data_IF_994561589949
#
_entry.id   IF_994561589949
#
_cell.length_a   1.000
_cell.length_b   1.000
_cell.length_c   1.000
_cell.angle_alpha   90.00
_cell.angle_beta   90.00
_cell.angle_gamma   90.00
#
_symmetry.space_group_name_H-M   'P 1'
#
loop_
_entity.id
_entity.type
_entity.pdbx_description
1 polymer ?
#
# COMPACT_ATOMS: atom_id res chain seq x y z
N UNK A 1 0.56 -9.51 9.89
CA UNK A 1 0.51 -9.34 11.54
C UNK A 1 -1.09 -9.35 11.80
N UNK A 2 -1.28 -11.09 12.22
CA UNK A 2 -2.76 -11.53 12.50
C UNK A 2 -3.48 -10.78 13.90
N UNK A 3 -4.55 -9.66 13.44
CA UNK A 3 -5.52 -9.18 14.87
C UNK A 3 -6.56 -10.00 15.11
N UNK A 4 -6.56 -10.90 14.68
CA UNK A 4 -7.71 -12.43 15.26
C UNK A 4 -8.95 -12.13 14.74
N UNK A 5 -9.31 -11.25 13.49
CA UNK A 5 -10.29 -10.66 12.58
C UNK A 5 -10.30 -11.64 11.33
N UNK A 6 -11.71 -12.24 10.91
CA UNK A 6 -11.72 -12.36 10.24
C UNK A 6 -11.60 -11.25 8.94
N UNK A 7 -10.96 -11.30 7.68
CA UNK A 7 -11.01 -10.45 6.61
C UNK A 7 -12.40 -10.02 6.17
N UNK A 8 -12.60 -8.61 6.08
CA UNK A 8 -13.88 -8.42 5.55
C UNK A 8 -14.03 -7.17 5.18
N UNK A 9 -13.49 -6.22 5.47
CA UNK A 9 -13.30 -5.07 5.04
C UNK A 9 -11.73 -4.41 5.35
N UNK A 10 -11.21 -4.37 3.86
CA UNK A 10 -9.92 -4.00 4.14
C UNK A 10 -9.43 -2.26 3.83
N UNK A 11 -8.44 -1.93 3.98
CA UNK A 11 -8.26 -0.49 3.24
C UNK A 11 -6.63 -0.61 2.68
N UNK A 12 -6.70 -0.12 1.93
CA UNK A 12 -5.37 -0.15 1.31
C UNK A 12 -4.76 1.49 1.04
N UNK A 13 -3.08 1.41 1.51
CA UNK A 13 -2.38 2.58 1.43
C UNK A 13 -1.06 2.34 1.19
N UNK A 14 -0.74 2.50 -0.17
CA UNK A 14 0.40 2.66 -1.01
C UNK A 14 1.34 3.11 -0.02
N UNK A 15 2.77 2.87 -0.60
CA UNK A 15 3.93 3.44 0.54
C UNK A 15 3.80 3.23 2.13
N UNK A 16 4.56 3.73 2.70
CA UNK A 16 4.56 4.20 3.93
C UNK A 16 3.12 4.94 5.05
N UNK A 17 2.33 3.94 4.71
CA UNK A 17 0.74 4.94 5.33
C UNK A 17 0.81 4.08 6.77
N UNK A 18 1.45 3.52 7.42
CA UNK A 18 0.99 2.47 8.87
C UNK A 18 1.11 3.77 9.76
N UNK A 19 0.67 5.27 9.66
CA UNK A 19 0.47 5.87 10.87
C UNK A 19 -0.86 6.29 10.58
N UNK A 20 -1.44 5.82 9.16
CA UNK A 20 -3.00 6.30 9.14
C UNK A 20 -3.68 4.85 9.55
N UNK A 21 -3.53 3.90 10.22
CA UNK A 21 -3.86 2.54 10.93
C UNK A 21 -5.17 2.89 11.85
N UNK A 22 -5.20 4.06 12.32
CA UNK A 22 -6.42 4.57 13.05
C UNK A 22 -7.31 5.20 12.30
N UNK A 23 -7.32 5.52 10.90
CA UNK A 23 -8.42 6.06 10.07
C UNK A 23 -9.24 5.14 9.48
N UNK A 24 -8.23 3.79 9.27
CA UNK A 24 -8.57 2.22 9.00
C UNK A 24 -9.93 1.87 10.05
N UNK A 25 -9.50 1.78 10.72
CA UNK A 25 -10.26 1.27 12.16
C UNK A 25 -11.23 2.15 12.08
N UNK A 26 -11.51 3.90 12.56
CA UNK A 26 -12.51 4.65 12.32
C UNK A 26 -13.50 4.32 11.35
N UNK A 27 -12.91 3.99 9.91
CA UNK A 27 -13.49 3.46 8.83
C UNK A 27 -14.25 2.18 8.98
N UNK A 28 -14.11 1.75 9.87
CA UNK A 28 -14.52 0.01 10.09
C UNK A 28 -13.91 -1.12 9.12
N UNK A 29 -12.63 -1.01 9.43
CA UNK A 29 -11.97 -1.91 8.64
C UNK A 29 -11.40 -2.70 9.81
N UNK A 30 -11.19 -3.67 8.96
CA UNK A 30 -10.63 -5.06 9.72
C UNK A 30 -9.35 -5.36 9.01
N UNK A 31 -8.77 -4.72 8.11
CA UNK A 31 -7.48 -5.56 7.74
C UNK A 31 -6.94 -4.43 7.11
N UNK A 32 -5.96 -3.59 7.23
CA UNK A 32 -4.64 -2.53 6.34
C UNK A 32 -3.61 -2.77 5.55
N UNK A 33 -3.48 -2.79 4.33
CA UNK A 33 -2.65 -2.97 3.48
C UNK A 33 -1.73 -1.91 3.24
N UNK A 34 -0.49 -2.07 3.63
CA UNK A 34 0.41 -0.99 3.65
C UNK A 34 2.06 -1.24 3.32
N UNK A 35 2.62 -0.55 3.58
CA UNK A 35 4.00 -1.06 3.34
C UNK A 35 5.10 -0.11 4.38
N UNK A 36 5.98 -0.22 4.56
CA UNK A 36 7.42 0.08 5.86
C UNK A 36 6.84 0.17 6.95
N UNK A 37 5.99 -0.97 7.71
CA UNK A 37 5.49 -0.65 8.67
C UNK A 37 6.36 -0.84 10.00
N UNK A 38 6.58 0.30 11.11
CA UNK A 38 7.83 -0.14 12.03
C UNK A 38 7.11 -1.10 13.24
N UNK A 39 8.15 -1.50 13.76
CA UNK A 39 7.73 -2.56 14.73
C UNK A 39 6.79 -2.31 15.96
N UNK A 40 6.92 -1.23 15.96
CA UNK A 40 5.57 -0.88 17.31
C UNK A 40 4.00 -0.61 16.51
N UNK A 41 4.43 -0.21 15.24
CA UNK A 41 3.09 -0.09 14.43
C UNK A 41 2.35 -1.28 14.22
N UNK A 42 2.89 -2.50 14.56
CA UNK A 42 2.46 -4.04 14.25
C UNK A 42 2.25 -4.21 15.75
N UNK A 43 2.81 -3.96 16.99
CA UNK A 43 1.86 -4.17 18.04
C UNK A 43 0.58 -3.34 18.51
N UNK A 44 1.42 -2.19 17.81
CA UNK A 44 -0.20 -1.22 18.27
C UNK A 44 -1.58 -1.30 17.50
N UNK A 45 -1.25 -2.06 16.28
CA UNK A 45 -2.39 -2.87 15.35
C UNK A 45 -2.77 -4.25 15.86
N UNK A 46 -1.86 -5.21 16.89
CA UNK A 46 -2.66 -6.13 17.65
C UNK A 46 -3.37 -5.87 18.62
N UNK A 47 -3.35 -4.88 19.37
CA UNK A 47 -3.38 -4.32 20.64
C UNK A 47 -5.31 -3.94 20.16
N UNK A 48 -5.23 -3.19 18.91
CA UNK A 48 -6.55 -2.80 18.17
C UNK A 48 -7.52 -3.74 17.68
N UNK A 49 -6.55 -5.14 17.40
CA UNK A 49 -7.50 -5.91 16.47
C UNK A 49 -7.85 -5.47 15.38
N UNK A 50 -6.19 -5.17 14.44
CA UNK A 50 -6.23 -4.48 12.93
C UNK A 50 -5.39 -5.97 12.69
N UNK A 51 -5.70 -6.62 11.31
CA UNK A 51 -4.77 -7.44 10.70
C UNK A 51 -4.05 -6.11 9.98
N UNK A 52 -2.49 -6.53 10.22
CA UNK A 52 -2.05 -5.60 8.93
C UNK A 52 -0.88 -6.38 7.86
N UNK A 53 -0.68 -6.11 6.89
CA UNK A 53 0.04 -6.53 5.66
C UNK A 53 1.14 -5.77 5.01
N UNK A 54 2.48 -5.80 5.22
CA UNK A 54 3.46 -5.40 5.09
C UNK A 54 3.51 -5.77 3.53
N UNK A 55 2.98 -4.62 2.51
CA UNK A 55 2.90 -5.56 1.27
C UNK A 55 4.05 -5.43 -0.10
N UNK A 56 5.10 -4.28 0.96
CA UNK A 56 6.63 -3.47 0.29
C UNK A 56 6.18 -2.06 -0.06
N UNK A 57 6.47 -1.26 -0.24
CA UNK A 57 6.91 -0.27 -0.73
C UNK A 57 6.41 0.00 -1.88
N UNK A 58 7.42 -0.67 -2.70
CA UNK A 58 7.69 -0.51 -4.58
C UNK A 58 6.65 -1.04 -4.94
N UNK A 59 6.02 -2.37 -4.50
CA UNK A 59 4.57 -3.09 -4.74
C UNK A 59 3.28 -2.55 -4.72
N UNK A 60 3.37 -1.92 -3.77
CA UNK A 60 2.17 -1.07 -3.04
C UNK A 60 2.04 0.45 -3.78
N UNK A 61 2.84 0.84 -4.15
CA UNK A 61 3.04 2.36 -5.46
C UNK A 61 3.05 2.08 -6.85
N UNK A 62 4.27 1.30 -7.35
CA UNK A 62 4.36 1.36 -9.01
C UNK A 62 2.88 0.80 -8.96
N UNK A 63 2.20 0.47 -9.05
CA UNK A 63 0.92 0.08 -10.12
C UNK A 63 0.00 1.47 -10.47
N UNK A 64 0.11 2.46 -9.27
CA UNK A 64 -0.76 3.39 -9.80
C UNK A 64 0.63 4.43 -10.87
N UNK A 65 1.59 3.94 -11.21
CA UNK A 65 2.44 4.35 -12.63
C UNK A 65 1.50 4.19 -13.57
N UNK A 66 1.26 3.07 -13.76
CA UNK A 66 0.23 2.25 -15.05
C UNK A 66 -0.90 2.88 -15.39
N UNK A 67 -1.30 3.31 -14.15
CA UNK A 67 -2.86 4.15 -14.21
C UNK A 67 -2.43 5.41 -14.70
N UNK A 68 -1.47 6.03 -14.07
CA UNK A 68 -1.12 7.27 -14.21
C UNK A 68 -0.44 8.00 -15.58
N UNK A 69 0.33 6.57 -16.53
CA UNK A 69 0.78 6.85 -17.74
C UNK A 69 -0.26 6.34 -18.80
N UNK A 70 -1.84 5.93 -18.47
CA UNK A 70 -2.91 5.80 -19.35
C UNK A 70 -3.34 6.55 -19.66
N UNK A 71 -3.63 7.25 -18.00
CA UNK A 71 -4.30 8.86 -18.46
C UNK A 71 -3.70 10.09 -18.59
N UNK A 72 -2.49 10.14 -18.71
CA UNK A 72 -2.32 11.09 -19.44
C UNK A 72 -1.38 10.87 -20.79
N UNK A 73 -1.60 9.72 -21.67
CA UNK A 73 -1.84 9.26 -22.88
C UNK A 73 -3.19 9.73 -23.57
N UNK A 74 -3.80 9.43 -22.60
CA UNK A 74 -5.56 9.75 -22.95
C UNK A 74 -5.72 11.49 -22.98
N UNK A 75 -5.14 11.85 -22.03
CA UNK A 75 -5.43 13.36 -22.13
C UNK A 75 -4.15 13.92 -23.02
N UNK A 76 -3.70 13.88 -23.41
CA UNK A 76 -2.29 14.34 -24.26
C UNK A 76 -1.95 13.54 -25.03
N UNK A 77 -2.84 13.00 -26.18
CA UNK A 77 -2.08 12.21 -27.41
C UNK A 77 -1.22 13.00 -28.10
N UNK A 78 -0.81 13.86 -28.01
CA UNK A 78 0.48 14.66 -28.89
C UNK A 78 1.84 14.44 -28.19
N UNK A 79 2.33 13.79 -27.03
CA UNK A 79 2.81 13.49 -26.15
C UNK A 79 3.38 12.10 -26.14
N UNK A 80 4.55 12.20 -26.00
CA UNK A 80 5.07 10.41 -25.88
C UNK A 80 5.22 10.06 -24.31
N UNK A 81 4.20 9.18 -23.83
CA UNK A 81 4.56 8.85 -22.57
C UNK A 81 5.25 7.28 -22.08
N UNK A 82 6.16 7.71 -21.78
CA UNK A 82 7.27 6.46 -21.58
C UNK A 82 7.29 5.82 -20.66
N UNK A 83 7.07 4.38 -19.96
CA UNK A 83 7.23 4.06 -18.20
C UNK A 83 9.16 3.41 -18.36
N UNK A 84 9.69 3.69 -17.76
CA UNK A 84 10.90 3.32 -17.56
C UNK A 84 11.09 1.90 -17.13
N UNK A 85 11.87 1.74 -18.20
CA UNK A 85 12.08 -0.39 -18.09
C UNK A 85 13.02 -0.44 -16.98
N UNK A 86 13.95 0.68 -16.35
CA UNK A 86 15.24 0.18 -15.98
C UNK A 86 14.46 0.26 -14.27
N UNK A 87 13.18 1.10 -14.05
CA UNK A 87 12.81 1.00 -12.63
C UNK A 87 12.56 -0.14 -12.13
N UNK A 88 13.11 -0.89 -10.87
CA UNK A 88 12.68 -1.97 -10.08
C UNK A 88 12.79 -1.92 -8.97
N UNK A 89 12.31 -2.94 -8.07
CA UNK A 89 12.47 -2.70 -6.76
C UNK A 89 13.77 -2.84 -6.31
N UNK A 90 14.15 -2.28 -4.94
CA UNK A 90 15.75 -2.70 -4.69
C UNK A 90 16.00 -3.19 -3.45
N UNK A 91 15.07 -3.70 -3.07
CA UNK A 91 14.73 -5.01 -1.90
C UNK A 91 15.02 -5.80 -2.48
N UNK A 92 16.01 -7.04 -1.74
CA UNK A 92 15.86 -8.05 -2.02
C UNK A 92 16.24 -9.17 -1.45
N UNK A 93 15.00 -10.66 -1.67
CA UNK A 93 15.03 -11.54 -0.44
C UNK A 93 15.69 -12.08 -0.63
N UNK A 94 16.41 -13.09 0.26
CA UNK A 94 17.27 -14.10 0.28
C UNK A 94 16.86 -15.70 1.26
#
# INVERSE_FOLDING_TARGET
>A
MDGGKPVRKVAVGGGACSGERQKAIDAGCDTFVTSDIGYNAFWDAQELGLNMIDAGHFHTENPSMYVLADKLRAAFPEIEVVLSQKHADCMKFY
#
